data_IF_373350788968
#
_entry.id   IF_373350788968
#
_cell.length_a   1.000
_cell.length_b   1.000
_cell.length_c   1.000
_cell.angle_alpha   90.00
_cell.angle_beta   90.00
_cell.angle_gamma   90.00
#
_symmetry.space_group_name_H-M   'P 1'
#
loop_
_entity.id
_entity.type
_entity.pdbx_description
1 polymer ?
#
# COMPACT_ATOMS: atom_id res chain seq x y z
N UNK A 1 68.37 -9.46 20.45
CA UNK A 1 67.66 -8.17 20.17
C UNK A 1 66.33 -8.77 19.74
N UNK A 2 65.55 -8.78 20.30
CA UNK A 2 64.08 -9.36 20.36
C UNK A 2 63.13 -8.30 19.48
N UNK A 3 62.39 -8.45 18.65
CA UNK A 3 61.62 -7.07 18.08
C UNK A 3 60.14 -7.62 17.96
N UNK A 4 59.06 -7.17 19.13
CA UNK A 4 57.78 -7.30 19.01
C UNK A 4 57.07 -6.96 18.27
N UNK A 5 56.62 -7.70 17.50
CA UNK A 5 55.24 -6.98 16.79
C UNK A 5 53.94 -6.83 17.56
N UNK A 6 53.54 -5.92 17.40
CA UNK A 6 52.37 -5.39 18.35
C UNK A 6 50.81 -5.90 17.11
N UNK A 7 49.84 -6.80 17.15
CA UNK A 7 48.84 -6.73 16.60
C UNK A 7 47.77 -5.59 17.16
N UNK A 8 47.44 -4.87 16.95
CA UNK A 8 45.99 -3.92 17.34
C UNK A 8 44.64 -4.56 16.19
N UNK A 9 43.79 -5.31 17.15
CA UNK A 9 42.61 -5.25 16.51
C UNK A 9 41.80 -4.59 16.85
N UNK A 10 41.32 -3.87 15.61
CA UNK A 10 40.01 -3.09 15.71
C UNK A 10 38.88 -3.41 15.62
N UNK A 11 38.11 -3.32 17.09
CA UNK A 11 36.86 -3.99 17.16
C UNK A 11 36.06 -3.27 15.86
N UNK A 12 35.38 -3.30 14.68
CA UNK A 12 34.35 -2.89 14.40
C UNK A 12 32.75 -2.66 14.59
N UNK A 13 32.23 -1.80 15.94
CA UNK A 13 30.90 -1.44 16.47
C UNK A 13 30.06 -1.58 15.54
N UNK A 14 29.12 -2.63 15.08
CA UNK A 14 27.98 -2.74 13.89
C UNK A 14 26.96 -2.19 14.57
N UNK A 15 26.62 -0.69 14.29
CA UNK A 15 25.49 0.15 15.37
C UNK A 15 24.67 -0.40 14.43
N UNK A 16 23.50 -1.61 14.94
CA UNK A 16 22.27 -1.57 14.26
C UNK A 16 21.69 -0.86 14.94
N UNK A 17 20.98 0.17 14.35
CA UNK A 17 20.50 1.17 14.66
C UNK A 17 18.51 0.62 14.84
N UNK A 18 18.57 0.21 16.27
CA UNK A 18 17.26 -0.35 16.44
C UNK A 18 16.09 0.67 16.57
N UNK A 19 15.51 1.05 15.64
CA UNK A 19 14.53 2.19 15.03
C UNK A 19 13.65 1.67 16.21
N UNK A 20 12.76 2.65 17.13
CA UNK A 20 12.01 2.32 18.30
C UNK A 20 10.97 3.13 17.43
N UNK A 21 9.62 2.71 18.12
CA UNK A 21 8.20 3.20 17.62
C UNK A 21 8.14 4.64 17.51
N UNK A 22 7.99 5.28 16.44
CA UNK A 22 8.42 6.26 16.42
C UNK A 22 7.76 7.36 14.46
N UNK A 23 8.34 8.41 14.30
CA UNK A 23 7.78 8.99 13.58
C UNK A 23 9.33 9.78 13.22
N UNK A 24 9.91 9.99 12.40
CA UNK A 24 10.81 10.61 12.06
C UNK A 24 10.84 10.89 10.63
N UNK A 25 11.03 13.10 10.20
CA UNK A 25 10.86 13.25 9.25
C UNK A 25 12.47 13.56 8.62
N UNK A 26 12.57 13.04 7.19
CA UNK A 26 13.75 13.15 6.47
C UNK A 26 13.38 13.55 5.25
N UNK A 27 14.00 15.15 5.23
CA UNK A 27 13.75 15.75 3.92
C UNK A 27 11.92 15.85 3.88
N UNK A 28 11.08 15.54 2.65
CA UNK A 28 9.79 15.30 2.47
C UNK A 28 9.39 13.72 3.26
N UNK A 29 10.38 12.85 3.20
CA UNK A 29 10.15 11.65 3.98
C UNK A 29 9.32 12.04 5.34
N UNK A 30 8.27 10.96 5.43
CA UNK A 30 7.48 10.83 7.08
C UNK A 30 7.99 9.36 7.13
N UNK A 31 8.83 9.00 7.98
CA UNK A 31 9.44 7.50 8.25
C UNK A 31 8.71 7.12 9.61
N UNK A 32 7.91 5.91 9.35
CA UNK A 32 7.53 5.77 10.32
C UNK A 32 7.66 4.26 10.81
N UNK A 33 8.36 3.69 11.80
CA UNK A 33 8.25 2.67 12.26
C UNK A 33 7.52 2.15 13.37
N UNK A 34 6.89 0.69 13.18
CA UNK A 34 5.98 0.32 14.11
C UNK A 34 5.73 -0.65 14.86
N UNK A 35 7.63 -1.03 15.29
CA UNK A 35 8.31 -1.66 16.04
C UNK A 35 7.40 -3.14 16.06
N UNK A 36 6.82 -3.48 14.66
CA UNK A 36 5.98 -4.62 14.69
C UNK A 36 6.86 -5.36 13.61
N UNK A 37 7.91 -4.79 12.72
CA UNK A 37 8.52 -5.34 11.82
C UNK A 37 8.45 -4.12 10.36
N UNK A 38 7.75 -3.36 10.63
CA UNK A 38 7.05 -2.96 9.17
C UNK A 38 7.83 -1.55 9.69
N UNK A 39 9.03 -0.75 8.40
CA UNK A 39 8.41 0.52 8.54
C UNK A 39 7.96 1.24 7.25
N UNK A 40 7.52 1.92 7.12
CA UNK A 40 7.20 2.57 6.04
C UNK A 40 6.97 4.10 6.03
N UNK A 41 7.25 4.95 4.59
CA UNK A 41 7.64 6.02 4.49
C UNK A 41 6.61 6.82 3.25
N UNK A 42 5.88 7.70 3.92
CA UNK A 42 4.83 8.55 3.38
C UNK A 42 5.77 9.86 2.71
N UNK A 43 5.81 10.66 1.71
CA UNK A 43 5.69 11.32 1.20
C UNK A 43 4.87 12.55 2.02
N UNK A 44 5.11 13.83 2.20
CA UNK A 44 4.28 14.58 2.57
C UNK A 44 3.88 15.55 2.15
N UNK A 45 4.39 15.84 0.59
CA UNK A 45 3.62 16.91 -0.57
C UNK A 45 3.18 16.18 -1.28
N UNK A 46 2.97 14.82 -1.33
CA UNK A 46 1.98 14.17 -2.21
C UNK A 46 0.79 13.30 -1.87
N UNK A 47 1.39 12.59 -0.09
CA UNK A 47 0.31 12.16 0.70
C UNK A 47 0.59 9.86 -0.01
N UNK A 48 1.73 9.73 -1.30
CA UNK A 48 1.78 9.12 -1.04
C UNK A 48 2.83 7.52 -0.62
N UNK A 49 2.74 6.79 -0.55
CA UNK A 49 3.97 5.45 -0.02
C UNK A 49 4.91 5.28 -0.52
N UNK A 50 6.01 5.83 -0.56
CA UNK A 50 7.47 5.62 -1.42
C UNK A 50 8.26 4.30 -0.97
N UNK A 51 8.09 3.94 0.88
CA UNK A 51 8.77 2.50 0.81
C UNK A 51 7.52 1.89 2.20
N UNK A 52 8.19 0.40 1.86
CA UNK A 52 7.16 -0.78 3.26
C UNK A 52 7.71 -1.63 3.05
N UNK A 53 8.90 -1.29 4.11
CA UNK A 53 10.01 -2.71 4.34
C UNK A 53 9.47 -3.30 5.46
N UNK A 54 9.09 -4.75 5.48
CA UNK A 54 8.82 -5.85 6.20
C UNK A 54 9.53 -6.46 6.68
N UNK A 55 9.78 -7.04 7.69
CA UNK A 55 11.20 -7.42 8.24
C UNK A 55 12.16 -7.56 6.81
N UNK A 56 12.86 -7.04 6.92
CA UNK A 56 13.59 -6.28 5.65
C UNK A 56 13.42 -6.59 4.49
N UNK A 57 12.42 -6.98 4.17
CA UNK A 57 11.37 -6.87 2.58
C UNK A 57 10.91 -5.44 1.76
N UNK A 58 11.67 -5.25 1.28
CA UNK A 58 10.77 -3.72 0.40
C UNK A 58 9.54 -4.51 -0.40
N UNK A 59 8.25 -4.20 -0.11
CA UNK A 59 6.85 -4.18 -0.44
C UNK A 59 6.48 -3.20 -1.87
N UNK A 60 7.43 -2.50 -1.50
CA UNK A 60 6.63 -1.06 -2.41
C UNK A 60 7.49 -0.90 -3.72
N UNK A 61 6.81 -1.28 -4.70
CA UNK A 61 7.83 -0.75 -6.04
C UNK A 61 8.23 0.21 -5.91
N UNK A 62 9.82 0.68 -6.48
CA UNK A 62 10.31 1.30 -6.40
C UNK A 62 10.47 1.96 -8.25
N UNK A 63 9.71 1.44 -9.13
CA UNK A 63 10.64 1.47 -10.53
C UNK A 63 9.78 2.57 -11.27
N UNK A 64 7.89 2.35 -10.73
CA UNK A 64 6.97 3.44 -11.11
C UNK A 64 6.33 4.02 -9.94
N UNK A 65 4.83 4.39 -10.22
CA UNK A 65 3.97 5.06 -9.24
C UNK A 65 4.08 4.01 -7.97
N UNK A 66 4.11 5.21 -6.91
CA UNK A 66 3.61 4.66 -5.26
C UNK A 66 2.66 4.04 -5.30
N UNK A 67 2.40 3.80 -3.95
CA UNK A 67 0.96 3.49 -3.35
C UNK A 67 0.41 4.68 -3.09
N UNK A 68 -0.81 4.75 -3.42
CA UNK A 68 -1.70 6.43 -4.04
C UNK A 68 -3.32 6.58 -3.67
N UNK A 69 -3.90 7.31 -3.21
CA UNK A 69 -5.18 7.22 -3.48
C UNK A 69 -5.60 8.49 -4.78
N UNK A 70 -6.03 7.28 -5.57
CA UNK A 70 -7.21 7.28 -6.95
C UNK A 70 -5.49 7.26 -7.77
N UNK A 71 -5.18 8.00 -8.54
CA UNK A 71 -4.12 8.54 -9.46
C UNK A 71 -2.74 9.24 -8.62
N UNK A 72 -2.93 9.55 -7.74
CA UNK A 72 -1.92 10.60 -6.81
C UNK A 72 -2.80 11.50 -6.85
N UNK A 73 -3.04 12.32 -4.99
CA UNK A 73 -4.14 13.13 -4.72
C UNK A 73 -3.42 14.82 -4.27
N UNK A 74 -2.22 14.81 -4.77
CA UNK A 74 -1.21 15.98 -4.02
C UNK A 74 -1.27 16.46 -3.03
N UNK A 75 -1.09 15.79 -1.78
CA UNK A 75 -1.97 16.26 -0.72
C UNK A 75 -0.64 16.92 0.58
N UNK A 76 -1.00 17.97 1.67
CA UNK A 76 0.04 18.11 2.50
C UNK A 76 -0.46 17.07 3.68
N UNK A 77 0.72 16.75 4.28
CA UNK A 77 0.80 15.54 5.18
C UNK A 77 1.72 15.75 6.47
N UNK A 78 0.84 15.62 7.43
CA UNK A 78 1.18 16.28 8.71
C UNK A 78 1.50 14.71 9.68
N UNK A 79 2.73 14.29 10.48
CA UNK A 79 1.96 13.31 11.62
C UNK A 79 1.96 13.71 13.01
N UNK A 80 1.54 12.93 13.60
CA UNK A 80 1.37 13.08 15.18
C UNK A 80 1.72 12.00 15.92
N UNK A 81 2.31 12.09 17.16
CA UNK A 81 2.17 10.26 17.60
C UNK A 81 1.46 10.73 19.06
N UNK A 82 0.37 9.95 19.52
CA UNK A 82 -0.63 10.08 19.98
C UNK A 82 -1.42 8.72 20.70
N UNK A 83 -2.62 8.93 21.55
CA UNK A 83 -2.85 7.85 21.97
C UNK A 83 -2.46 7.79 23.31
N UNK A 84 -2.84 6.73 23.95
CA UNK A 84 -2.58 6.31 25.51
C UNK A 84 -1.03 5.59 25.84
N UNK A 85 -0.30 6.45 26.24
CA UNK A 85 1.19 6.28 26.27
C UNK A 85 2.23 6.25 24.67
N UNK A 86 1.06 7.79 24.02
CA UNK A 86 1.72 7.34 22.98
C UNK A 86 2.28 6.15 21.87
N UNK A 87 1.38 5.50 21.59
CA UNK A 87 1.33 4.42 21.09
C UNK A 87 0.14 3.97 19.55
N UNK A 88 -0.30 5.24 19.07
CA UNK A 88 0.04 5.23 17.73
C UNK A 88 0.41 6.37 16.96
N UNK A 89 0.41 6.30 15.83
CA UNK A 89 0.96 7.60 15.13
C UNK A 89 -0.35 7.73 13.76
N UNK A 90 -0.48 8.70 13.73
CA UNK A 90 -1.59 9.45 12.88
C UNK A 90 -0.97 10.31 11.61
N UNK A 91 -0.96 10.01 10.61
CA UNK A 91 -0.37 10.40 9.26
C UNK A 91 -2.12 11.37 8.90
N UNK A 92 -1.76 12.71 8.34
CA UNK A 92 -3.02 13.18 8.17
C UNK A 92 -2.84 14.25 6.95
N UNK A 93 -3.09 13.54 5.70
CA UNK A 93 -2.78 14.42 4.55
C UNK A 93 -4.21 14.95 3.59
N UNK A 94 -4.19 15.71 3.86
CA UNK A 94 -5.21 17.01 3.18
C UNK A 94 -5.31 17.34 2.00
N UNK A 95 -6.34 17.83 1.05
CA UNK A 95 -6.44 18.43 0.18
C UNK A 95 -7.81 19.28 0.40
N UNK A 96 -8.50 19.96 -1.03
CA UNK A 96 -9.44 20.97 -0.40
C UNK A 96 -10.67 20.20 -0.37
N UNK A 97 -10.51 18.79 -0.79
CA UNK A 97 -12.25 17.66 -1.08
C UNK A 97 -11.73 16.55 -0.18
N UNK A 98 -10.62 16.49 -0.01
CA UNK A 98 -10.39 14.99 0.47
C UNK A 98 -9.17 14.89 1.40
N UNK A 99 -9.52 14.36 2.98
CA UNK A 99 -8.52 13.79 3.98
C UNK A 99 -7.87 12.41 3.91
N UNK A 100 -6.82 11.72 3.63
CA UNK A 100 -6.58 10.88 3.93
C UNK A 100 -5.48 10.77 4.95
N UNK A 101 -6.25 9.46 6.02
CA UNK A 101 -5.02 8.74 6.97
C UNK A 101 -4.44 7.80 7.08
N UNK A 102 -3.46 7.74 7.64
CA UNK A 102 -2.36 6.84 7.47
C UNK A 102 -2.57 6.83 9.32
N UNK A 103 -2.89 5.37 9.95
CA UNK A 103 -2.44 5.17 11.43
C UNK A 103 -1.70 4.23 11.37
N UNK A 104 -0.31 3.96 12.23
CA UNK A 104 0.27 2.94 12.36
C UNK A 104 0.24 2.59 14.55
N UNK A 105 0.69 1.30 14.78
CA UNK A 105 -0.20 0.94 15.92
C UNK A 105 1.24 0.40 16.48
N UNK A 106 1.40 0.60 17.43
CA UNK A 106 2.65 0.41 18.44
C UNK A 106 2.89 -1.62 18.34
N UNK A 107 3.54 -2.07 17.88
CA UNK A 107 3.88 -4.01 17.87
C UNK A 107 2.92 -4.22 16.87
N UNK A 108 2.58 -3.31 15.92
CA UNK A 108 1.27 -3.79 14.69
C UNK A 108 2.41 -3.86 13.00
N UNK A 109 2.28 -4.56 12.73
CA UNK A 109 3.06 -5.06 11.35
C UNK A 109 1.40 -4.27 9.84
N UNK A 110 1.29 -3.32 10.46
CA UNK A 110 -0.11 -3.07 9.27
C UNK A 110 0.02 -1.18 9.37
N UNK A 111 -0.47 -0.83 8.14
CA UNK A 111 -0.99 0.52 8.46
C UNK A 111 -2.31 1.03 7.83
N UNK A 112 -3.19 0.87 8.96
CA UNK A 112 -4.68 1.18 8.96
C UNK A 112 -5.20 2.39 8.13
N UNK A 113 -6.15 2.70 7.71
CA UNK A 113 -6.50 3.74 6.65
C UNK A 113 -7.71 3.94 6.47
N UNK A 114 -7.84 5.58 6.51
CA UNK A 114 -9.26 6.22 6.27
C UNK A 114 -9.03 6.97 5.31
N UNK A 115 -10.23 7.26 4.26
CA UNK A 115 -10.22 8.47 3.25
C UNK A 115 -12.05 9.13 3.69
N UNK A 116 -11.29 10.19 4.05
CA UNK A 116 -12.94 11.35 4.08
C UNK A 116 -13.06 12.50 2.95
N UNK A 117 -14.14 12.57 2.42
CA UNK A 117 -14.23 13.14 0.67
C UNK A 117 -15.79 14.02 1.65
N UNK A 118 -15.35 15.13 1.00
CA UNK A 118 -16.55 16.35 0.81
C UNK A 118 -16.96 16.48 -0.87
N UNK A 119 -16.36 16.14 -1.62
CA UNK A 119 -16.83 16.03 -2.89
C UNK A 119 -16.09 14.81 -3.50
N UNK A 120 -16.46 14.59 -4.50
CA UNK A 120 -15.90 12.59 -5.28
C UNK A 120 -14.36 13.54 -6.09
N UNK A 121 -13.29 12.25 -6.05
CA UNK A 121 -11.97 13.22 -6.83
C UNK A 121 -13.17 13.14 -8.62
N UNK A 122 -12.01 14.16 -8.86
CA UNK A 122 -12.62 14.26 -10.26
C UNK A 122 -12.21 13.37 -11.36
N UNK A 123 -11.33 12.18 -10.95
CA UNK A 123 -11.44 11.00 -11.90
C UNK A 123 -12.48 10.34 -11.25
N UNK A 124 -13.07 10.62 -11.17
CA UNK A 124 -14.78 9.92 -10.75
C UNK A 124 -14.37 8.53 -10.26
N UNK A 125 -13.44 8.17 -9.28
CA UNK A 125 -13.51 6.72 -8.41
C UNK A 125 -12.46 7.39 -7.42
N UNK A 126 -12.75 6.75 -6.60
CA UNK A 126 -12.25 7.16 -5.32
C UNK A 126 -11.65 5.46 -4.73
N UNK A 127 -10.09 4.98 -5.05
CA UNK A 127 -9.82 3.60 -4.57
C UNK A 127 -8.34 4.16 -3.90
N UNK A 128 -8.36 3.31 -2.64
CA UNK A 128 -6.77 3.01 -2.45
C UNK A 128 -5.86 1.85 -3.59
N UNK A 129 -4.87 2.10 -3.96
CA UNK A 129 -3.82 1.51 -4.76
C UNK A 129 -2.46 1.54 -3.99
N UNK A 130 -2.32 -0.35 -3.08
CA UNK A 130 -1.29 -0.53 -3.19
C UNK A 130 -0.32 -1.09 -4.80
N UNK A 131 0.60 -0.42 -5.03
CA UNK A 131 1.70 -0.18 -5.94
C UNK A 131 2.82 -1.09 -5.23
N UNK A 132 2.99 -2.92 -5.73
CA UNK A 132 3.99 -3.65 -4.63
C UNK A 132 4.97 -3.65 -5.80
N UNK A 133 6.38 -4.64 -4.76
CA UNK A 133 7.27 -5.34 -5.96
C UNK A 133 6.65 -6.25 -5.92
N UNK A 134 6.84 -6.38 -7.62
CA UNK A 134 6.02 -7.94 -7.92
C UNK A 134 7.39 -8.95 -8.00
N UNK A 135 8.68 -8.61 -7.80
CA UNK A 135 9.64 -9.47 -7.57
C UNK A 135 9.42 -10.27 -6.12
N UNK A 136 9.24 -9.09 -5.04
CA UNK A 136 9.09 -9.97 -3.57
C UNK A 136 7.86 -9.82 -3.24
N UNK A 137 6.36 -9.76 -4.26
CA UNK A 137 5.22 -10.50 -4.07
C UNK A 137 5.03 -10.74 -5.30
N UNK A 138 5.39 -12.03 -5.87
CA UNK A 138 5.03 -12.45 -7.11
C UNK A 138 3.73 -12.97 -7.92
N UNK A 139 3.25 -13.61 -6.02
CA UNK A 139 2.17 -14.59 -5.95
C UNK A 139 0.69 -13.68 -5.64
N UNK A 140 0.05 -13.31 -7.06
CA UNK A 140 -1.14 -12.91 -7.60
C UNK A 140 -2.31 -13.73 -8.03
N UNK A 141 -3.21 -12.96 -8.24
CA UNK A 141 -4.34 -14.17 -9.12
C UNK A 141 -4.21 -14.33 -10.17
N UNK A 142 -4.26 -15.28 -10.94
CA UNK A 142 -3.77 -15.62 -12.22
C UNK A 142 -4.36 -15.17 -13.36
N UNK A 143 -6.13 -14.95 -12.96
CA UNK A 143 -7.08 -14.68 -13.76
C UNK A 143 -6.80 -12.84 -14.00
N UNK A 144 -6.32 -12.37 -13.23
CA UNK A 144 -6.16 -10.43 -13.16
C UNK A 144 -4.65 -10.41 -13.79
N UNK A 145 -3.61 -11.36 -13.81
CA UNK A 145 -2.43 -10.63 -14.47
C UNK A 145 -2.05 -10.94 -15.78
N UNK A 146 -2.07 -9.85 -16.14
CA UNK A 146 -1.76 -9.15 -17.43
C UNK A 146 -0.73 -8.94 -18.08
N UNK A 147 0.36 -9.67 -16.83
CA UNK A 147 2.10 -9.40 -17.67
C UNK A 147 2.37 -9.99 -18.87
N UNK A 148 2.99 -9.39 -20.13
CA UNK A 148 3.12 -9.82 -21.33
C UNK A 148 2.42 -10.10 -22.30
N UNK A 149 1.05 -9.35 -21.69
CA UNK A 149 -0.43 -9.44 -22.41
C UNK A 149 -0.38 -8.54 -23.48
N UNK A 150 -1.44 -9.05 -24.31
CA UNK A 150 -2.34 -8.05 -25.39
C UNK A 150 -3.38 -7.32 -25.18
N UNK A 151 -3.72 -6.39 -25.26
CA UNK A 151 -5.02 -5.75 -24.98
C UNK A 151 -5.80 -6.06 -26.51
N UNK A 152 -6.91 -6.89 -25.78
CA UNK A 152 -8.03 -7.08 -26.38
C UNK A 152 -9.58 -6.69 -26.21
N UNK A 153 -9.70 -5.95 -25.32
CA UNK A 153 -10.80 -5.17 -25.08
C UNK A 153 -10.47 -3.77 -24.01
N UNK A 154 -10.39 -2.47 -24.99
CA UNK A 154 -10.33 -1.10 -24.52
C UNK A 154 -8.59 -1.48 -24.01
N UNK A 155 -8.23 -1.02 -22.73
CA UNK A 155 -6.94 -1.17 -22.02
C UNK A 155 -7.01 -1.76 -20.49
N UNK A 156 -7.93 -2.55 -20.85
CA UNK A 156 -8.13 -3.28 -19.30
C UNK A 156 -8.40 -4.88 -19.07
N UNK A 157 -8.71 -4.78 -20.49
CA UNK A 157 -8.87 -7.03 -20.59
C UNK A 157 -8.10 -6.98 -21.79
N UNK A 158 -6.96 -8.30 -21.55
CA UNK A 158 -5.70 -8.85 -22.16
C UNK A 158 -5.77 -9.95 -22.40
N UNK A 159 -5.13 -10.51 -23.71
CA UNK A 159 -4.95 -11.93 -23.64
C UNK A 159 -3.35 -12.56 -23.05
N UNK A 160 -2.83 -13.32 -22.57
CA UNK A 160 -1.84 -13.74 -22.15
C UNK A 160 -2.00 -15.08 -22.01
N UNK A 161 -1.04 -15.97 -22.72
CA UNK A 161 -0.94 -17.04 -23.87
C UNK A 161 -1.97 -17.80 -24.01
N UNK A 162 -3.07 -16.75 -24.80
CA UNK A 162 -4.43 -17.91 -25.32
C UNK A 162 -5.47 -17.70 -24.31
N UNK A 163 -5.33 -16.91 -23.06
CA UNK A 163 -5.99 -17.13 -21.88
C UNK A 163 -6.26 -15.50 -21.98
N UNK A 164 -7.88 -15.32 -21.62
CA UNK A 164 -8.26 -13.66 -21.50
C UNK A 164 -8.19 -13.66 -19.73
N UNK A 165 -7.78 -12.39 -20.15
CA UNK A 165 -7.40 -11.75 -18.53
C UNK A 165 -7.75 -10.07 -17.87
N UNK A 166 -8.22 -10.14 -17.01
CA UNK A 166 -8.15 -8.65 -16.45
C UNK A 166 -8.39 -8.76 -14.98
N UNK A 167 -7.88 -7.19 -14.58
CA UNK A 167 -8.09 -6.48 -13.19
C UNK A 167 -9.44 -7.04 -12.73
N UNK A 168 -10.58 -6.85 -13.51
CA UNK A 168 -12.08 -6.77 -13.40
C UNK A 168 -11.96 -8.30 -12.53
N UNK A 169 -11.33 -9.49 -13.42
CA UNK A 169 -11.72 -11.01 -13.33
C UNK A 169 -11.20 -11.23 -11.29
N UNK A 170 -10.36 -10.06 -10.98
CA UNK A 170 -10.29 -10.46 -9.42
C UNK A 170 -11.64 -10.27 -8.48
N UNK A 171 -12.58 -9.44 -9.02
CA UNK A 171 -13.35 -8.87 -8.11
C UNK A 171 -14.62 -10.18 -7.46
N UNK A 172 -14.51 -9.63 -6.19
CA UNK A 172 -15.61 -10.36 -5.36
C UNK A 172 -16.67 -9.26 -4.84
N UNK A 173 -17.73 -9.97 -4.58
CA UNK A 173 -18.78 -9.39 -4.16
C UNK A 173 -18.60 -8.58 -2.72
N UNK A 174 -18.41 -7.04 -2.31
CA UNK A 174 -18.49 -6.61 -0.97
C UNK A 174 -18.87 -7.04 0.21
N UNK A 175 -19.47 -7.84 0.37
CA UNK A 175 -20.16 -8.69 1.33
C UNK A 175 -19.18 -9.97 1.40
N UNK A 176 -18.90 -10.80 0.88
CA UNK A 176 -17.97 -11.57 0.95
C UNK A 176 -16.33 -10.96 0.83
N UNK A 177 -16.26 -9.89 0.64
CA UNK A 177 -14.64 -9.32 0.30
C UNK A 177 -13.91 -8.46 1.52
N UNK A 178 -13.73 -9.09 2.72
CA UNK A 178 -13.35 -8.57 3.49
C UNK A 178 -11.83 -8.86 3.90
N UNK A 179 -11.01 -9.61 3.16
CA UNK A 179 -9.65 -10.03 3.03
C UNK A 179 -9.41 -10.28 1.72
N UNK A 180 -8.42 -9.66 0.73
CA UNK A 180 -7.89 -10.01 -0.41
C UNK A 180 -6.15 -9.57 -0.47
N UNK A 181 -5.52 -10.56 -1.07
CA UNK A 181 -3.78 -9.95 -0.73
C UNK A 181 -3.16 -10.94 -1.59
N UNK A 182 -1.86 -10.52 -1.62
CA UNK A 182 -0.78 -11.12 -2.20
C UNK A 182 0.55 -11.38 -1.63
N UNK A 183 1.38 -12.76 -1.85
CA UNK A 183 2.26 -13.20 -1.26
C UNK A 183 3.55 -13.75 -1.73
N UNK A 184 4.64 -13.68 -1.60
CA UNK A 184 6.33 -13.82 -2.10
C UNK A 184 6.33 -14.19 -1.03
N UNK A 185 8.22 -14.97 -0.96
CA UNK A 185 8.62 -15.88 -0.15
C UNK A 185 9.21 -14.65 1.00
N UNK A 186 8.39 -15.41 2.34
CA UNK A 186 8.25 -14.34 3.67
C UNK A 186 7.69 -12.96 3.96
N UNK A 187 6.71 -13.10 2.94
CA UNK A 187 6.05 -12.27 2.84
C UNK A 187 4.51 -11.94 2.44
N UNK A 188 3.68 -11.48 3.07
CA UNK A 188 2.55 -11.27 2.55
C UNK A 188 1.73 -9.81 2.38
N UNK A 189 1.02 -9.10 1.65
CA UNK A 189 0.36 -7.72 1.43
C UNK A 189 -1.04 -7.88 1.83
N UNK A 190 -1.89 -8.04 2.46
CA UNK A 190 -2.93 -7.53 2.56
C UNK A 190 -4.02 -6.45 2.61
N UNK A 191 -4.96 -6.34 1.92
CA UNK A 191 -6.14 -5.22 1.99
C UNK A 191 -6.77 -5.95 2.65
N UNK A 192 -7.57 -5.65 4.62
CA UNK A 192 -8.28 -5.91 5.45
C UNK A 192 -9.30 -4.83 5.40
N UNK A 193 -10.65 -5.21 4.89
CA UNK A 193 -11.68 -3.84 4.88
C UNK A 193 -12.42 -4.78 6.34
N UNK A 194 -12.71 -4.04 6.71
CA UNK A 194 -13.61 -4.22 8.69
C UNK A 194 -14.74 -4.37 8.18
N UNK A 195 -15.69 -4.87 8.94
CA UNK A 195 -17.54 -4.76 9.09
C UNK A 195 -18.32 -3.49 8.71
N UNK A 196 -17.32 -2.37 8.83
CA UNK A 196 -18.30 -1.55 8.20
C UNK A 196 -17.13 -0.60 7.17
N UNK A 197 -15.94 -1.07 6.78
CA UNK A 197 -15.42 -0.45 5.90
C UNK A 197 -16.18 -0.32 4.38
N UNK A 198 -17.36 -1.20 4.12
CA UNK A 198 -17.96 -1.02 2.95
C UNK A 198 -19.04 0.26 3.38
N UNK A 199 -19.04 1.17 4.50
CA UNK A 199 -20.61 1.63 4.84
C UNK A 199 -20.80 3.02 4.24
N UNK A 200 -19.33 3.55 3.37
CA UNK A 200 -19.22 4.36 2.77
C UNK A 200 -19.46 4.63 1.44
N UNK A 201 -19.32 3.05 0.90
CA UNK A 201 -19.66 2.23 -0.38
C UNK A 201 -20.82 2.25 -1.29
N UNK A 202 -20.49 2.46 -2.69
CA UNK A 202 -21.53 2.44 -3.51
C UNK A 202 -21.67 1.45 -4.01
N UNK A 203 -22.84 0.95 -4.31
CA UNK A 203 -24.19 -0.52 -5.60
C UNK A 203 -24.41 -1.83 -4.07
N UNK A 204 -24.19 -1.44 -3.03
CA UNK A 204 -24.90 -2.40 -1.78
C UNK A 204 -23.67 -3.56 -1.59
N UNK A 205 -24.42 -4.92 -1.48
CA UNK A 205 -23.50 -5.72 -0.75
C UNK A 205 -22.94 -6.75 -2.17
N UNK A 206 -23.81 -6.65 -2.83
CA UNK A 206 -23.38 -7.47 -4.18
C UNK A 206 -22.65 -6.89 -5.13
N UNK A 207 -22.38 -5.67 -4.99
CA UNK A 207 -21.30 -4.69 -5.90
C UNK A 207 -20.07 -5.63 -5.99
N UNK A 208 -19.33 -5.51 -7.00
CA UNK A 208 -17.87 -6.20 -6.90
C UNK A 208 -17.06 -5.32 -7.77
N UNK A 209 -15.96 -4.75 -7.69
CA UNK A 209 -14.52 -3.89 -8.11
C UNK A 209 -13.27 -4.63 -8.10
N UNK A 210 -11.86 -4.35 -8.37
CA UNK A 210 -11.32 -4.50 -8.74
C UNK A 210 -10.70 -4.69 -7.32
N UNK A 211 -10.11 -5.80 -7.32
CA UNK A 211 -9.39 -6.48 -6.02
C UNK A 211 -7.80 -6.42 -6.19
N UNK A 212 -7.05 -6.43 -7.61
CA UNK A 212 -6.09 -7.30 -7.56
C UNK A 212 -5.59 -6.99 -9.35
N UNK A 213 -4.69 -6.51 -10.00
CA UNK A 213 -4.23 -6.91 -10.90
C UNK A 213 -2.40 -7.07 -10.78
N UNK A 214 -2.09 -8.13 -11.75
CA UNK A 214 -0.77 -8.11 -11.88
C UNK A 214 -0.18 -7.60 -13.55
N UNK A 215 1.22 -6.93 -12.97
CA UNK A 215 1.40 -6.80 -14.54
C UNK A 215 3.14 -6.04 -13.86
N UNK A 216 3.68 -5.27 -14.51
CA UNK A 216 4.97 -4.84 -14.04
C UNK A 216 5.21 -4.71 -12.53
N UNK A 217 4.32 -3.89 -12.08
CA UNK A 217 3.97 -3.69 -10.49
C UNK A 217 2.94 -4.79 -10.00
N UNK A 218 2.91 -5.72 -9.06
CA UNK A 218 1.63 -6.12 -8.16
C UNK A 218 0.79 -5.41 -7.67
N UNK A 219 -0.61 -4.70 -7.95
CA UNK A 219 -1.42 -3.82 -7.83
C UNK A 219 -2.11 -4.20 -6.91
N UNK A 220 -2.70 -4.21 -5.54
CA UNK A 220 -3.56 -4.14 -4.54
C UNK A 220 -4.77 -3.38 -4.39
N UNK A 221 -5.73 -3.23 -4.54
CA UNK A 221 -7.06 -1.89 -4.63
C UNK A 221 -7.81 -2.26 -3.56
N UNK A 222 -8.15 -1.15 -3.00
CA UNK A 222 -9.58 -1.03 -2.32
C UNK A 222 -10.76 0.00 -3.07
N UNK A 223 -11.17 -0.48 -3.64
CA UNK A 223 -12.24 0.60 -4.15
C UNK A 223 -14.01 1.30 -3.51
N UNK A 224 -13.57 2.07 -3.38
CA UNK A 224 -14.44 2.31 -2.09
C UNK A 224 -15.99 2.60 -2.83
N UNK A 225 -15.58 3.57 -3.84
CA UNK A 225 -16.57 3.78 -5.14
C UNK A 225 -16.05 4.07 -6.35
N UNK A 226 -16.72 3.26 -7.32
CA UNK A 226 -16.54 3.25 -8.76
C UNK A 226 -17.61 3.45 -9.43
N UNK A 227 -17.03 3.99 -10.32
CA UNK A 227 -18.37 3.89 -12.27
C UNK A 227 -18.71 2.88 -12.50
N UNK A 228 -17.91 1.62 -12.28
CA UNK A 228 -17.83 0.43 -12.93
C UNK A 228 -19.22 -0.02 -12.72
N UNK A 229 -20.27 -0.50 -13.62
CA UNK A 229 -21.75 -0.90 -13.43
C UNK A 229 -22.30 -0.02 -12.98
N UNK A 230 -22.70 1.20 -12.40
CA UNK A 230 -23.36 1.98 -12.52
C UNK A 230 -24.56 2.45 -12.87
N UNK A 231 -24.17 2.24 -13.89
CA UNK A 231 -24.85 2.84 -15.43
C UNK A 231 -26.46 1.79 -15.42
N UNK A 232 -26.85 0.86 -14.54
CA UNK A 232 -28.24 0.06 -14.68
C UNK A 232 -29.17 1.07 -13.73
N UNK A 233 -29.65 2.15 -13.95
CA UNK A 233 -30.64 2.94 -13.37
C UNK A 233 -31.17 4.27 -15.22
#
# INVERSE_FOLDING_TARGET
>A
MLRAFSFAVQLAVLATSVWAFGVTTSGNSLVVDTSGGLVFKVDKTTGDITSMVFNGIEAQDQSGKHSQVSSGIGASCSAVQTGNSNNYIKITCTTSTLTHYYVARYKDPAIHMATYITAEPSVGELRYIARLNRANLPNGYTVSDIKGGTAIEGTDVYTVNGQTRSKFYSSKQFIDDQVHGVTGNGIGAYMIITDTGYESSSGGPFFRDIDNQGGDQQELYFCECAEHDRYFH
#
